data_IF_363958495804
#
_entry.id   IF_363958495804
#
_cell.length_a   1.000
_cell.length_b   1.000
_cell.length_c   1.000
_cell.angle_alpha   90.00
_cell.angle_beta   90.00
_cell.angle_gamma   90.00
#
_symmetry.space_group_name_H-M   'P 1'
#
loop_
_entity.id
_entity.type
_entity.pdbx_description
1 polymer ?
#
# COMPACT_ATOMS: atom_id res chain seq x y z
N UNK A 1 -12.12 -18.63 -12.01
CA UNK A 1 -10.80 -17.43 -12.20
C UNK A 1 -11.55 -16.35 -12.99
N UNK A 2 -11.62 -15.64 -12.08
CA UNK A 2 -12.26 -14.16 -12.60
C UNK A 2 -11.13 -13.51 -13.38
N UNK A 3 -11.92 -12.54 -14.59
CA UNK A 3 -10.76 -12.52 -15.63
C UNK A 3 -10.30 -10.64 -15.01
N UNK A 4 -9.14 -10.44 -15.81
CA UNK A 4 -8.48 -9.68 -15.15
C UNK A 4 -9.25 -8.38 -15.00
N UNK A 5 -10.14 -8.04 -16.61
CA UNK A 5 -11.29 -7.10 -16.74
C UNK A 5 -11.77 -6.75 -15.32
N UNK A 6 -12.67 -7.88 -15.26
CA UNK A 6 -13.79 -7.98 -13.64
C UNK A 6 -12.61 -7.42 -12.50
N UNK A 7 -11.66 -8.05 -12.35
CA UNK A 7 -10.98 -7.36 -10.92
C UNK A 7 -10.74 -5.73 -11.10
N UNK A 8 -10.30 -5.20 -12.28
CA UNK A 8 -10.20 -3.60 -12.63
C UNK A 8 -11.58 -3.34 -12.45
N UNK A 9 -12.42 -3.60 -12.84
CA UNK A 9 -14.20 -2.98 -12.62
C UNK A 9 -14.27 -2.91 -11.44
N UNK A 10 -14.35 -4.07 -10.74
CA UNK A 10 -14.61 -3.82 -9.26
C UNK A 10 -13.58 -3.02 -8.55
N UNK A 11 -12.40 -2.70 -8.49
CA UNK A 11 -11.44 -1.81 -8.08
C UNK A 11 -11.90 -0.20 -8.62
N UNK A 12 -12.45 -0.12 -9.60
CA UNK A 12 -12.79 1.48 -9.95
C UNK A 12 -13.98 1.72 -9.55
N UNK A 13 -15.21 0.90 -9.29
CA UNK A 13 -16.15 1.31 -8.68
C UNK A 13 -16.32 1.00 -7.11
N UNK A 14 -15.28 0.94 -6.58
CA UNK A 14 -14.77 0.86 -5.43
C UNK A 14 -13.97 2.43 -5.03
N UNK A 15 -12.89 2.92 -6.13
CA UNK A 15 -12.51 3.83 -5.80
C UNK A 15 -13.44 4.94 -5.99
N UNK A 16 -14.62 5.00 -6.93
CA UNK A 16 -15.52 6.00 -6.70
C UNK A 16 -16.37 6.18 -5.83
N UNK A 17 -16.91 5.37 -5.09
CA UNK A 17 -17.70 4.76 -3.90
C UNK A 17 -16.49 6.05 -2.82
N UNK A 18 -15.30 5.68 -2.72
CA UNK A 18 -14.48 6.45 -1.82
C UNK A 18 -14.40 7.52 -2.06
N UNK A 19 -14.57 7.99 -3.08
CA UNK A 19 -14.25 9.32 -3.26
C UNK A 19 -15.76 10.36 -3.58
N UNK A 20 -16.57 9.08 -3.43
CA UNK A 20 -18.49 10.37 -3.62
C UNK A 20 -18.40 10.37 -1.86
N UNK A 21 -19.05 11.62 -1.59
CA UNK A 21 -19.55 12.14 -0.36
C UNK A 21 -20.58 11.60 0.12
N UNK A 22 -20.28 10.02 0.50
CA UNK A 22 -21.02 8.67 1.29
C UNK A 22 -21.17 9.88 2.72
N UNK A 23 -22.16 8.91 3.54
CA UNK A 23 -21.73 8.92 4.97
C UNK A 23 -20.32 7.92 5.70
N UNK A 24 -19.91 8.47 6.76
CA UNK A 24 -18.98 8.00 7.53
C UNK A 24 -18.91 6.06 7.41
N UNK A 25 -19.99 5.60 7.32
CA UNK A 25 -20.19 4.32 7.90
C UNK A 25 -20.00 3.60 6.05
N UNK A 26 -20.70 4.40 5.08
CA UNK A 26 -20.20 4.12 3.80
C UNK A 26 -18.74 4.11 3.14
N UNK A 27 -18.00 5.06 3.66
CA UNK A 27 -16.88 5.18 3.41
C UNK A 27 -15.82 4.12 4.46
N UNK A 28 -16.24 3.53 6.04
CA UNK A 28 -15.92 2.69 6.25
C UNK A 28 -16.11 1.24 5.75
N UNK A 29 -16.73 0.89 5.40
CA UNK A 29 -17.71 -0.21 4.00
C UNK A 29 -17.08 -0.19 3.24
N UNK A 30 -16.63 0.38 2.35
CA UNK A 30 -15.47 0.83 1.23
C UNK A 30 -14.17 0.64 1.28
N UNK A 31 -13.58 1.22 2.11
CA UNK A 31 -12.47 0.89 2.87
C UNK A 31 -12.20 -0.34 3.00
N UNK A 32 -13.16 -1.20 4.09
CA UNK A 32 -12.96 -2.59 4.33
C UNK A 32 -13.17 -3.26 3.00
N UNK A 33 -14.06 -3.12 2.29
CA UNK A 33 -14.16 -3.95 0.82
C UNK A 33 -12.93 -3.60 -0.39
N UNK A 34 -12.29 -2.38 -0.13
CA UNK A 34 -11.47 -2.21 -0.54
C UNK A 34 -10.05 -3.17 0.06
N UNK A 35 -9.56 -3.03 1.04
CA UNK A 35 -9.06 -3.95 1.93
C UNK A 35 -9.06 -5.18 1.01
N UNK A 36 -10.16 -5.72 1.48
CA UNK A 36 -10.27 -7.19 0.81
C UNK A 36 -9.77 -7.68 -0.32
N UNK A 37 -10.27 -6.81 -1.53
CA UNK A 37 -9.80 -6.99 -2.84
C UNK A 37 -8.77 -6.79 -3.26
N UNK A 38 -7.60 -5.92 -2.54
CA UNK A 38 -6.45 -5.71 -2.65
C UNK A 38 -5.30 -6.51 -2.15
N UNK A 39 -5.53 -6.90 -1.44
CA UNK A 39 -4.94 -8.19 -1.01
C UNK A 39 -4.66 -9.74 -2.35
N UNK A 40 -5.88 -9.57 -3.46
CA UNK A 40 -5.19 -10.94 -4.51
C UNK A 40 -5.76 -9.65 -5.40
N UNK A 41 -5.35 -8.49 -5.70
CA UNK A 41 -5.51 -7.89 -7.06
C UNK A 41 -3.57 -7.29 -7.19
N UNK A 42 -3.05 -7.66 -8.43
CA UNK A 42 -1.61 -7.09 -9.01
C UNK A 42 -1.66 -5.29 -8.47
N UNK A 43 -1.14 -4.95 -7.98
CA UNK A 43 -0.62 -3.20 -8.16
C UNK A 43 -0.79 -2.64 -9.11
N UNK A 44 -0.88 -3.16 -10.50
CA UNK A 44 -0.72 -2.86 -12.11
C UNK A 44 -1.93 -2.91 -12.23
N UNK A 45 -3.15 -4.03 -11.79
CA UNK A 45 -4.39 -3.52 -11.68
C UNK A 45 -5.21 -2.07 -11.41
N UNK A 46 -4.80 -1.90 -10.39
CA UNK A 46 -5.15 -0.31 -9.80
C UNK A 46 -4.58 0.64 -10.27
N UNK A 47 -3.11 0.59 -10.78
CA UNK A 47 -3.14 1.77 -11.62
C UNK A 47 -3.75 1.72 -12.81
N UNK A 48 -3.43 0.73 -13.24
CA UNK A 48 -5.01 0.74 -14.34
C UNK A 48 -6.27 1.35 -14.59
N UNK A 49 -6.73 0.95 -13.64
CA UNK A 49 -7.87 1.24 -13.29
C UNK A 49 -8.15 2.82 -12.74
N UNK A 50 -7.21 3.40 -11.75
CA UNK A 50 -6.84 5.16 -11.69
C UNK A 50 -6.49 5.53 -12.86
N UNK A 51 -5.90 5.16 -13.33
CA UNK A 51 -5.41 5.71 -14.72
C UNK A 51 -6.59 5.65 -15.84
N UNK A 52 -7.82 4.85 -15.99
CA UNK A 52 -8.80 5.12 -16.37
C UNK A 52 -9.79 6.15 -16.02
N UNK A 53 -9.69 5.98 -14.55
CA UNK A 53 -10.74 6.78 -14.07
C UNK A 53 -10.06 8.65 -14.10
N UNK A 54 -8.72 8.70 -14.29
CA UNK A 54 -8.41 10.09 -14.79
C UNK A 54 -8.77 10.33 -16.35
N UNK A 55 -8.91 9.05 -17.19
CA UNK A 55 -9.44 9.66 -18.42
C UNK A 55 -10.77 9.65 -18.39
N UNK A 56 -11.83 9.16 -17.51
CA UNK A 56 -13.12 9.76 -17.54
C UNK A 56 -13.27 10.67 -16.93
N UNK A 57 -12.37 11.72 -16.51
CA UNK A 57 -12.40 12.98 -16.04
C UNK A 57 -12.72 13.28 -14.46
N UNK A 58 -12.23 12.13 -13.62
CA UNK A 58 -11.92 11.78 -12.46
C UNK A 58 -10.65 12.85 -12.00
N UNK A 59 -10.78 13.64 -10.87
CA UNK A 59 -9.72 14.18 -10.32
C UNK A 59 -8.16 13.37 -9.61
N UNK A 60 -7.15 13.54 -9.82
CA UNK A 60 -6.16 12.65 -9.49
C UNK A 60 -6.08 12.71 -7.85
N UNK A 61 -6.43 13.75 -7.18
CA UNK A 61 -6.44 14.05 -6.01
C UNK A 61 -7.60 13.61 -5.25
N UNK A 62 -8.95 13.42 -5.51
CA UNK A 62 -9.45 12.67 -5.08
C UNK A 62 -9.56 11.02 -5.54
N UNK A 63 -8.40 10.28 -6.34
CA UNK A 63 -8.15 8.88 -6.23
C UNK A 63 -6.78 8.72 -5.28
N UNK A 64 -6.12 9.81 -4.49
CA UNK A 64 -5.13 9.92 -3.56
C UNK A 64 -5.85 9.53 -2.14
N UNK A 65 -7.48 9.86 -2.32
CA UNK A 65 -7.97 9.43 -0.62
C UNK A 65 -8.33 8.01 -0.67
N UNK A 66 -8.13 7.26 -1.78
CA UNK A 66 -8.28 6.08 -1.55
C UNK A 66 -6.88 5.37 -1.40
N UNK A 67 -5.38 6.06 -1.54
CA UNK A 67 -3.91 5.61 -1.53
C UNK A 67 -3.97 5.69 0.61
N UNK A 68 -4.70 6.58 1.02
CA UNK A 68 -4.64 6.24 2.86
C UNK A 68 -4.77 4.66 3.35
N UNK A 69 -6.46 4.06 2.47
CA UNK A 69 -6.46 2.77 2.35
C UNK A 69 -5.72 2.06 2.45
N UNK A 70 -4.90 2.24 0.43
CA UNK A 70 -3.50 1.47 0.60
C UNK A 70 -2.60 1.61 1.52
N UNK A 71 -2.05 2.93 2.02
CA UNK A 71 -0.80 3.02 3.18
C UNK A 71 -1.28 2.20 4.14
N UNK A 72 -2.58 2.20 5.01
CA UNK A 72 -2.69 1.19 6.08
C UNK A 72 -2.83 -0.23 5.21
N UNK A 73 -3.03 -0.97 4.74
CA UNK A 73 -2.54 -2.13 4.29
C UNK A 73 -1.33 -2.78 3.92
N UNK A 74 -0.89 -1.68 3.65
CA UNK A 74 0.77 -1.64 3.56
C UNK A 74 1.28 -1.67 4.55
N UNK A 75 0.84 -0.92 5.56
CA UNK A 75 1.74 -1.26 6.93
C UNK A 75 1.71 -2.30 7.73
N UNK A 76 0.52 -3.31 7.54
CA UNK A 76 0.58 -4.68 8.03
C UNK A 76 1.89 -5.57 7.39
N UNK A 77 1.83 -5.73 5.77
CA UNK A 77 3.02 -6.07 5.12
C UNK A 77 4.46 -5.30 5.39
N UNK A 78 4.62 -4.27 5.63
CA UNK A 78 5.70 -3.69 5.72
C UNK A 78 6.44 -4.05 7.39
N UNK A 79 5.43 -4.37 8.62
CA UNK A 79 5.64 -4.62 9.73
C UNK A 79 6.36 -6.02 9.15
N UNK A 80 6.38 -6.93 8.29
CA UNK A 80 7.37 -7.66 8.16
C UNK A 80 8.68 -7.22 7.34
N UNK A 81 9.90 -7.37 8.50
CA UNK A 81 11.36 -6.14 8.03
C UNK A 81 11.89 -7.47 7.42
N UNK A 82 11.59 -8.58 7.52
CA UNK A 82 12.08 -9.78 6.73
C UNK A 82 11.64 -10.31 5.82
N UNK A 83 11.52 -9.49 4.63
CA UNK A 83 11.08 -9.35 3.46
C UNK A 83 11.64 -10.62 2.36
N UNK A 84 11.99 -12.09 2.29
CA UNK A 84 12.53 -12.79 1.51
C UNK A 84 12.81 -12.48 -0.04
N UNK A 85 13.61 -11.77 -0.36
CA UNK A 85 14.36 -11.84 -1.96
C UNK A 85 14.98 -12.51 -2.49
N UNK A 86 15.57 -12.27 -4.05
CA UNK A 86 15.98 -13.45 -4.55
C UNK A 86 17.61 -12.95 -4.14
N UNK A 87 18.23 -13.95 -4.59
CA UNK A 87 20.23 -13.69 -3.75
C UNK A 87 20.27 -12.52 -5.12
N UNK A 88 20.95 -11.43 -4.34
CA UNK A 88 21.13 -10.04 -5.73
C UNK A 88 20.44 -9.01 -6.04
N UNK A 89 19.07 -9.27 -4.97
CA UNK A 89 17.99 -8.09 -5.24
C UNK A 89 18.63 -7.18 -4.50
N UNK A 90 18.46 -5.78 -5.44
CA UNK A 90 18.83 -4.74 -4.01
C UNK A 90 18.61 -4.62 -2.46
N UNK A 91 17.08 -4.96 -2.64
CA UNK A 91 16.48 -5.01 -1.35
C UNK A 91 17.20 -5.82 -0.54
N UNK A 92 18.11 -6.83 -0.35
CA UNK A 92 19.06 -7.70 -0.09
C UNK A 92 19.84 -6.81 0.86
N UNK A 93 20.63 -6.01 0.17
CA UNK A 93 21.58 -4.69 0.68
C UNK A 93 20.83 -3.80 1.64
N UNK A 94 19.86 -3.33 1.21
CA UNK A 94 19.47 -2.21 1.98
C UNK A 94 18.77 -2.82 3.08
N UNK A 95 18.92 -4.05 2.87
CA UNK A 95 17.85 -4.79 4.76
C UNK A 95 18.86 -4.72 5.35
N UNK A 96 20.56 -5.35 4.86
CA UNK A 96 21.48 -5.18 5.24
C UNK A 96 21.90 -4.12 6.04
N UNK A 97 22.25 -3.26 5.05
CA UNK A 97 22.59 -1.64 5.57
C UNK A 97 21.61 -1.15 7.26
N UNK A 98 20.43 -1.61 6.39
CA UNK A 98 19.68 -1.44 7.84
C UNK A 98 19.92 -1.87 9.34
N UNK A 99 20.21 -3.12 9.18
CA UNK A 99 20.97 -4.01 10.24
C UNK A 99 22.21 -3.65 10.98
N UNK A 100 22.83 -2.75 9.72
CA UNK A 100 23.92 -2.55 10.81
C UNK A 100 23.94 -1.27 11.17
N UNK A 101 22.97 -0.22 10.57
CA UNK A 101 23.05 1.01 11.27
C UNK A 101 22.22 0.94 12.51
N UNK A 102 21.34 -0.03 12.62
CA UNK A 102 20.86 0.12 14.09
C UNK A 102 21.64 -0.42 15.01
N UNK A 103 22.38 -1.52 14.42
CA UNK A 103 23.53 -2.33 15.56
C UNK A 103 24.70 -0.87 15.96
N UNK A 104 24.84 -0.15 14.70
CA UNK A 104 25.93 0.71 15.47
C UNK A 104 24.83 1.87 16.34
N UNK A 105 23.54 2.43 16.64
CA UNK A 105 22.81 3.01 17.13
C UNK A 105 22.51 2.59 18.21
N UNK A 106 22.75 0.96 18.70
CA UNK A 106 22.40 1.06 19.91
C UNK A 106 23.65 1.13 20.54
N UNK A 107 25.24 0.71 20.14
CA UNK A 107 26.28 0.64 20.57
C UNK A 107 26.25 2.21 20.82
N UNK A 108 26.26 3.62 20.26
CA UNK A 108 25.79 4.39 20.46
C UNK A 108 25.28 4.76 21.63
N UNK A 109 23.83 4.48 21.95
CA UNK A 109 22.87 4.57 23.03
C UNK A 109 23.44 3.86 24.02
N UNK A 110 24.15 3.08 24.16
CA UNK A 110 24.75 2.33 25.43
C UNK A 110 26.45 3.01 25.35
N UNK A 111 27.15 3.64 24.97
CA UNK A 111 28.13 4.67 24.95
C UNK A 111 27.59 5.82 25.69
N UNK A 112 26.25 6.14 25.53
CA UNK A 112 26.35 7.66 26.12
C UNK A 112 25.37 7.37 27.17
N UNK A 113 24.67 6.21 27.83
CA UNK A 113 24.44 5.84 28.91
C UNK A 113 25.51 5.61 30.36
N UNK A 114 26.44 5.22 29.61
CA UNK A 114 27.68 4.64 30.39
C UNK A 114 28.51 6.13 30.77
N UNK A 115 28.08 6.93 30.63
CA UNK A 115 28.49 8.50 30.69
C UNK A 115 27.79 9.53 31.31
#
# INVERSE_FOLDING_TARGET
MNAPGEKKNRVKDILKKINEKTSPEEMRRAKDEFKEIIKDVNPMIIAAAEAELVRDGHKIEDLMKACEAHLELFKDVIRNPELKVEKGHPIESFQQDHKNILEIMEELTETVKKT
#
